data_IF_494419069010
#
_entry.id   IF_494419069010
#
_cell.length_a   1.000
_cell.length_b   1.000
_cell.length_c   1.000
_cell.angle_alpha   90.00
_cell.angle_beta   90.00
_cell.angle_gamma   90.00
#
_symmetry.space_group_name_H-M   'P 1'
#
loop_
_entity.id
_entity.type
_entity.pdbx_description
1 polymer ?
#
# COMPACT_ATOMS: atom_id res chain seq x y z
N UNK A 1 27.20 15.11 25.35
CA UNK A 1 26.53 14.35 24.49
C UNK A 1 25.77 15.37 23.83
N UNK A 2 25.70 15.24 22.41
CA UNK A 2 24.89 15.92 21.33
C UNK A 2 23.41 15.11 21.11
N UNK A 3 22.80 15.79 21.25
CA UNK A 3 21.17 15.95 21.19
C UNK A 3 21.30 15.74 19.45
N UNK A 4 21.21 14.27 18.90
CA UNK A 4 20.69 14.63 17.63
C UNK A 4 19.62 14.46 17.22
N UNK A 5 19.53 16.02 16.89
CA UNK A 5 18.14 16.31 16.33
C UNK A 5 17.99 15.59 14.73
N UNK A 6 17.42 14.66 14.75
CA UNK A 6 16.58 13.75 13.87
C UNK A 6 15.68 14.43 13.47
N UNK A 7 16.01 15.43 12.22
CA UNK A 7 15.07 15.97 11.26
C UNK A 7 13.76 15.26 11.27
N UNK A 8 12.43 15.78 10.48
CA UNK A 8 11.59 15.04 10.73
C UNK A 8 11.20 14.37 9.40
N UNK A 9 10.98 12.77 9.85
CA UNK A 9 11.17 11.96 8.77
C UNK A 9 10.59 11.77 7.35
N UNK A 10 11.12 11.96 6.17
CA UNK A 10 10.16 12.34 5.00
C UNK A 10 9.41 10.94 4.63
N UNK A 11 7.80 11.16 4.90
CA UNK A 11 7.20 10.06 4.70
C UNK A 11 6.33 10.31 3.15
N UNK A 12 6.06 9.40 2.26
CA UNK A 12 5.33 9.32 0.85
C UNK A 12 4.28 8.39 0.68
N UNK A 13 2.86 9.02 0.54
CA UNK A 13 2.00 7.77 -0.13
C UNK A 13 2.32 7.45 -1.81
N UNK A 14 2.73 6.65 -2.32
CA UNK A 14 2.77 5.88 -3.80
C UNK A 14 1.39 5.25 -3.98
N UNK A 15 0.91 5.98 -5.26
CA UNK A 15 -0.61 4.92 -5.00
C UNK A 15 -0.14 4.33 -6.94
N UNK A 16 0.48 2.86 -6.94
CA UNK A 16 1.07 2.24 -8.40
C UNK A 16 -0.96 2.13 -9.17
N UNK A 17 -0.92 1.90 -10.02
CA UNK A 17 -2.20 1.94 -10.76
C UNK A 17 -1.57 1.80 -12.44
N UNK A 18 -2.33 0.82 -13.19
CA UNK A 18 -2.50 0.07 -14.19
C UNK A 18 -3.90 0.06 -15.35
N UNK A 19 -4.00 0.34 -16.35
CA UNK A 19 -5.16 -0.09 -17.32
C UNK A 19 -5.12 -1.85 -17.22
N UNK A 20 -4.24 -1.96 -17.54
CA UNK A 20 -3.64 -3.67 -17.94
C UNK A 20 -4.36 -4.60 -16.31
N UNK A 21 -5.29 -4.59 -16.65
CA UNK A 21 -5.59 -5.50 -15.11
C UNK A 21 -6.65 -6.81 -16.19
N UNK A 22 -6.29 -8.10 -15.74
CA UNK A 22 -7.10 -9.21 -16.26
C UNK A 22 -8.26 -9.48 -16.16
N UNK A 23 -8.48 -8.91 -14.68
CA UNK A 23 -9.94 -9.48 -13.91
C UNK A 23 -11.04 -8.15 -14.56
N UNK A 24 -10.61 -7.09 -14.76
CA UNK A 24 -11.24 -5.91 -15.01
C UNK A 24 -10.55 -4.81 -15.19
N UNK A 25 -10.34 -4.54 -16.75
CA UNK A 25 -9.85 -3.60 -17.44
C UNK A 25 -9.86 -2.73 -17.35
N UNK A 26 -9.03 -1.37 -17.43
CA UNK A 26 -9.59 -0.13 -16.84
C UNK A 26 -10.13 0.17 -15.48
N UNK A 27 -10.19 -0.58 -14.65
CA UNK A 27 -10.66 -0.61 -13.18
C UNK A 27 -10.31 0.22 -12.41
N UNK A 28 -9.10 1.53 -12.81
CA UNK A 28 -8.58 2.53 -11.80
C UNK A 28 -9.41 3.61 -11.91
N UNK A 29 -9.94 3.82 -13.28
CA UNK A 29 -11.07 4.80 -13.96
C UNK A 29 -12.28 4.65 -13.98
N UNK A 30 -12.55 3.13 -13.56
CA UNK A 30 -14.13 2.82 -13.31
C UNK A 30 -14.66 3.68 -12.04
N UNK A 31 -15.64 4.09 -12.68
CA UNK A 31 -16.52 5.14 -11.69
C UNK A 31 -17.20 4.61 -10.80
N UNK A 32 -16.58 5.49 -9.27
CA UNK A 32 -17.88 4.52 -7.93
C UNK A 32 -18.07 6.14 -7.91
N UNK A 33 -19.89 6.00 -7.76
CA UNK A 33 -20.71 7.43 -7.49
C UNK A 33 -19.86 8.96 -8.61
N UNK A 34 -19.41 8.46 -9.32
CA UNK A 34 -19.31 9.12 -10.55
C UNK A 34 -17.26 10.05 -10.25
N UNK A 35 -17.01 9.42 -9.45
CA UNK A 35 -15.33 9.37 -9.07
C UNK A 35 -14.89 8.32 -9.73
N UNK A 36 -13.51 8.32 -10.21
CA UNK A 36 -12.95 7.10 -10.90
C UNK A 36 -12.23 6.65 -9.64
N UNK A 37 -12.20 5.10 -9.45
CA UNK A 37 -11.73 4.26 -8.14
C UNK A 37 -10.30 5.18 -7.71
N UNK A 38 -9.44 5.46 -8.31
CA UNK A 38 -7.92 5.98 -8.11
C UNK A 38 -8.14 7.11 -7.36
N UNK A 39 -9.18 8.32 -7.83
CA UNK A 39 -9.66 9.70 -7.17
C UNK A 39 -9.67 9.24 -5.69
N UNK A 40 -10.69 8.46 -5.24
CA UNK A 40 -11.24 8.08 -4.28
C UNK A 40 -10.32 7.63 -3.31
N UNK A 41 -9.39 6.86 -3.72
CA UNK A 41 -8.10 6.31 -3.36
C UNK A 41 -7.24 7.45 -2.86
N UNK A 42 -7.04 8.59 -3.85
CA UNK A 42 -5.94 9.28 -3.86
C UNK A 42 -6.12 10.42 -2.91
N UNK A 43 -7.68 10.96 -2.88
CA UNK A 43 -7.97 11.96 -1.56
C UNK A 43 -7.99 11.59 -0.65
N UNK A 44 -8.52 10.10 -0.10
CA UNK A 44 -8.69 9.38 0.80
C UNK A 44 -7.24 9.32 1.35
N UNK A 45 -5.82 9.18 0.48
CA UNK A 45 -4.79 9.00 1.07
C UNK A 45 -4.29 10.27 1.73
N UNK A 46 -4.41 11.39 0.90
CA UNK A 46 -4.34 12.76 0.82
C UNK A 46 -4.30 13.05 2.38
N UNK A 47 -5.63 12.49 3.44
CA UNK A 47 -6.11 12.76 4.74
C UNK A 47 -5.43 12.11 5.76
N UNK A 48 -4.16 11.37 5.23
CA UNK A 48 -3.36 11.08 6.61
C UNK A 48 -2.20 11.81 7.27
N UNK A 49 -2.37 12.01 8.23
CA UNK A 49 -1.57 12.85 9.23
C UNK A 49 0.40 12.78 8.78
N UNK A 50 0.24 11.40 8.51
CA UNK A 50 1.95 10.95 8.23
C UNK A 50 2.46 11.28 7.10
N UNK A 51 1.56 11.00 5.79
CA UNK A 51 2.48 11.32 4.85
C UNK A 51 2.53 12.94 4.32
N UNK A 52 3.72 13.32 4.21
CA UNK A 52 3.90 14.81 3.16
C UNK A 52 3.82 14.91 2.47
N UNK A 53 3.55 13.79 0.82
CA UNK A 53 3.00 13.85 0.01
C UNK A 53 2.22 12.12 -0.54
N UNK A 54 1.21 12.91 -1.68
CA UNK A 54 1.17 11.27 -2.17
C UNK A 54 0.89 11.22 -3.82
N UNK A 55 1.60 10.48 -4.59
CA UNK A 55 1.58 10.36 -5.49
C UNK A 55 1.05 8.99 -6.74
N UNK A 56 0.66 9.26 -7.65
CA UNK A 56 -0.01 7.84 -8.94
C UNK A 56 1.37 7.76 -9.86
N UNK A 57 2.03 6.92 -9.30
CA UNK A 57 2.49 6.28 -10.48
C UNK A 57 2.07 5.16 -11.61
N UNK A 58 2.13 5.53 -12.82
CA UNK A 58 1.27 4.44 -13.51
C UNK A 58 1.91 4.89 -15.09
N UNK A 59 2.20 3.80 -15.82
CA UNK A 59 2.60 3.61 -17.54
C UNK A 59 1.44 4.01 -17.92
N UNK A 60 0.21 4.11 -17.67
CA UNK A 60 -1.30 4.83 -18.87
C UNK A 60 -1.30 6.15 -18.53
N UNK A 61 -0.52 7.19 -19.33
CA UNK A 61 -1.68 8.06 -20.21
C UNK A 61 -2.92 8.66 -19.61
N UNK A 62 -4.16 7.97 -19.25
CA UNK A 62 -5.39 8.05 -19.32
C UNK A 62 -5.32 7.97 -17.75
N UNK A 63 -4.52 7.56 -16.92
CA UNK A 63 -4.17 7.39 -15.60
C UNK A 63 -3.33 8.50 -15.15
N UNK A 64 -2.48 9.20 -15.85
CA UNK A 64 -1.94 9.98 -15.73
C UNK A 64 -2.65 11.38 -16.45
N UNK A 65 -3.53 11.70 -16.81
CA UNK A 65 -4.38 12.79 -17.31
C UNK A 65 -5.13 12.98 -16.42
N UNK A 66 -6.05 12.24 -15.83
CA UNK A 66 -6.95 11.78 -14.61
C UNK A 66 -6.35 12.79 -13.71
N UNK A 67 -5.25 11.92 -13.00
CA UNK A 67 -4.71 12.38 -11.71
C UNK A 67 -4.16 13.55 -12.01
N UNK A 68 -3.39 14.57 -13.21
CA UNK A 68 -3.18 15.50 -13.16
C UNK A 68 -4.84 16.93 -13.18
N UNK A 69 -5.31 16.07 -13.93
CA UNK A 69 -6.58 16.98 -14.30
C UNK A 69 -7.73 17.11 -12.60
N UNK A 70 -6.85 16.11 -11.24
CA UNK A 70 -7.89 16.49 -9.75
C UNK A 70 -6.61 16.74 -9.15
N UNK A 71 -5.49 17.28 -9.58
CA UNK A 71 -4.53 18.46 -8.48
C UNK A 71 -3.03 16.94 -8.15
N UNK A 72 -3.41 15.76 -8.85
CA UNK A 72 -2.33 14.55 -7.85
C UNK A 72 -1.02 15.37 -8.86
N UNK A 73 -0.11 14.74 -8.01
CA UNK A 73 1.45 14.44 -8.48
C UNK A 73 1.44 13.19 -9.37
N UNK A 74 1.61 13.27 -10.55
CA UNK A 74 1.72 11.86 -11.47
C UNK A 74 3.16 11.68 -11.69
N UNK A 75 3.89 10.23 -11.23
CA UNK A 75 4.76 10.15 -12.16
C UNK A 75 4.36 8.66 -13.20
N UNK A 76 5.31 8.99 -14.19
CA UNK A 76 5.22 7.93 -15.09
C UNK A 76 6.35 7.16 -14.85
N UNK A 77 5.80 5.36 -15.06
CA UNK A 77 6.56 4.56 -14.81
C UNK A 77 6.45 3.70 -16.00
N UNK A 78 7.40 2.75 -16.38
CA UNK A 78 7.66 2.00 -17.36
C UNK A 78 6.29 0.64 -16.98
N UNK A 79 6.17 0.24 -18.46
CA UNK A 79 4.71 -0.53 -18.81
C UNK A 79 5.47 -2.04 -18.04
N UNK A 80 6.83 -2.52 -18.16
CA UNK A 80 7.31 -3.55 -18.43
C UNK A 80 7.60 -4.05 -16.35
N UNK A 81 6.89 -3.49 -15.47
CA UNK A 81 6.91 -3.96 -14.39
C UNK A 81 5.40 -4.69 -13.97
N UNK A 82 5.87 -5.83 -13.08
CA UNK A 82 4.88 -6.74 -12.99
C UNK A 82 4.26 -7.02 -11.29
N UNK A 83 4.64 -6.29 -11.00
CA UNK A 83 4.53 -5.97 -9.17
C UNK A 83 4.10 -4.56 -9.11
N UNK A 84 3.69 -4.23 -8.36
CA UNK A 84 3.39 -2.80 -7.83
C UNK A 84 4.49 -2.56 -7.38
N UNK A 85 5.27 -3.13 -6.26
CA UNK A 85 6.54 -3.05 -5.28
C UNK A 85 7.91 -2.25 -6.32
N UNK A 86 8.12 -2.79 -7.83
CA UNK A 86 8.74 -2.51 -8.40
C UNK A 86 8.28 -1.28 -9.25
N UNK A 87 7.13 -1.40 -9.49
CA UNK A 87 6.78 0.51 -9.78
C UNK A 87 6.76 1.48 -8.90
N UNK A 88 6.59 1.15 -7.55
CA UNK A 88 6.61 2.29 -6.63
C UNK A 88 7.84 2.44 -6.38
N UNK A 89 8.98 1.28 -6.40
CA UNK A 89 10.33 2.04 -5.94
C UNK A 89 11.02 2.88 -7.46
N UNK A 90 10.37 2.15 -8.98
CA UNK A 90 10.80 3.30 -9.81
C UNK A 90 10.39 5.14 -9.68
N UNK A 91 8.99 5.00 -9.06
CA UNK A 91 8.19 6.23 -9.09
C UNK A 91 9.31 6.84 -7.70
N UNK A 92 9.80 6.46 -6.93
CA UNK A 92 10.32 6.92 -5.45
C UNK A 92 11.81 7.22 -5.91
N UNK A 93 12.67 6.57 -6.66
CA UNK A 93 13.55 6.82 -7.17
C UNK A 93 13.51 8.31 -8.27
N UNK A 94 12.31 8.13 -9.08
CA UNK A 94 12.28 9.63 -9.66
C UNK A 94 12.03 10.56 -9.11
N UNK A 95 11.15 10.89 -8.10
CA UNK A 95 10.88 11.43 -6.97
C UNK A 95 12.07 12.26 -5.98
N UNK A 96 13.05 11.44 -5.73
CA UNK A 96 14.57 11.64 -4.86
C UNK A 96 15.29 12.84 -5.97
N UNK A 97 15.19 12.26 -7.68
CA UNK A 97 15.76 12.83 -8.32
C UNK A 97 15.62 14.33 -8.75
N UNK A 98 13.85 14.29 -8.57
CA UNK A 98 13.53 15.60 -8.94
C UNK A 98 13.16 16.53 -7.76
N UNK A 99 12.88 16.02 -6.60
CA UNK A 99 13.13 16.81 -5.25
C UNK A 99 14.36 16.99 -4.82
N UNK A 100 15.52 16.71 -5.29
CA UNK A 100 16.84 16.65 -4.63
C UNK A 100 16.85 16.25 -3.16
N UNK A 101 15.69 15.44 -2.64
CA UNK A 101 15.56 15.07 -1.05
C UNK A 101 15.60 13.70 -1.09
N UNK A 102 16.22 12.59 0.25
CA UNK A 102 15.97 11.32 0.41
C UNK A 102 14.49 11.24 1.12
N UNK A 103 13.79 10.45 0.16
CA UNK A 103 13.02 9.66 1.00
C UNK A 103 13.25 8.91 2.29
N UNK A 104 12.35 8.70 3.96
CA UNK A 104 12.49 7.70 4.69
C UNK A 104 11.93 6.84 4.65
N UNK A 105 10.68 6.47 4.68
CA UNK A 105 9.63 5.85 4.39
C UNK A 105 8.79 5.74 2.76
N UNK A 106 8.09 4.86 2.34
CA UNK A 106 7.49 4.93 1.60
C UNK A 106 6.28 4.20 1.35
N UNK A 107 5.00 4.25 1.35
CA UNK A 107 4.21 4.23 1.35
C UNK A 107 3.16 3.73 0.46
N UNK A 108 3.42 2.09 -0.16
CA UNK A 108 2.08 1.45 -1.37
C UNK A 108 1.10 1.24 -0.66
N UNK A 109 0.30 1.97 -1.37
CA UNK A 109 -1.52 2.01 -1.20
C UNK A 109 -1.91 1.93 -2.31
N UNK A 110 -2.62 0.62 -2.82
CA UNK A 110 -2.96 -0.16 -3.72
C UNK A 110 -4.25 0.67 -4.62
N UNK A 111 -3.73 0.79 -6.05
CA UNK A 111 -4.89 1.64 -6.67
C UNK A 111 -6.41 1.06 -6.57
N UNK A 112 -6.75 0.27 -5.98
CA UNK A 112 -7.72 -0.43 -6.11
C UNK A 112 -8.70 -0.70 -4.57
N UNK A 113 -7.87 0.04 -3.65
CA UNK A 113 -8.91 0.31 -2.60
C UNK A 113 -9.36 1.58 -2.19
N UNK A 114 -10.48 1.56 -2.49
CA UNK A 114 -10.96 3.01 -2.74
C UNK A 114 -12.08 3.59 -1.39
N UNK A 115 -12.00 2.30 -0.49
CA UNK A 115 -12.32 2.34 1.17
C UNK A 115 -10.92 2.71 1.84
N UNK A 116 -10.12 2.70 1.66
CA UNK A 116 -9.00 2.93 2.55
C UNK A 116 -9.21 4.37 3.48
N UNK A 117 -8.80 4.12 4.76
CA UNK A 117 -9.11 5.40 5.61
C UNK A 117 -8.06 5.75 6.05
N UNK A 118 -7.19 6.94 6.21
CA UNK A 118 -6.48 7.50 6.57
C UNK A 118 -5.89 7.13 7.58
N UNK A 119 -6.60 7.31 8.97
CA UNK A 119 -6.13 6.69 10.03
C UNK A 119 -5.21 5.15 9.99
N UNK A 120 -5.69 3.67 8.41
CA UNK A 120 -5.27 2.45 8.38
C UNK A 120 -3.84 3.43 7.80
N UNK A 121 -3.68 4.04 7.03
CA UNK A 121 -2.24 4.37 6.96
C UNK A 121 -1.53 4.84 7.73
N UNK A 122 -2.17 5.71 8.69
CA UNK A 122 -0.95 6.71 9.78
C UNK A 122 -0.75 4.91 10.53
N UNK A 123 -1.45 4.14 10.97
CA UNK A 123 -1.55 2.93 12.09
C UNK A 123 -0.14 2.07 11.53
N UNK A 124 -0.65 1.89 9.56
CA UNK A 124 1.10 1.04 9.00
C UNK A 124 1.92 1.82 9.16
N UNK A 125 2.59 3.11 9.56
CA UNK A 125 3.61 3.64 9.35
C UNK A 125 4.02 3.92 10.58
N UNK A 126 3.39 3.89 11.43
CA UNK A 126 4.07 4.21 12.89
C UNK A 126 4.80 2.82 13.57
N UNK A 127 5.08 1.42 13.06
CA UNK A 127 5.89 0.39 13.40
C UNK A 127 7.18 0.87 12.68
N UNK A 128 7.64 1.26 11.90
CA UNK A 128 8.70 1.94 10.66
C UNK A 128 9.35 3.17 11.65
N UNK A 129 8.46 3.71 12.06
CA UNK A 129 8.79 5.00 12.56
C UNK A 129 9.69 4.78 14.12
N UNK A 130 8.53 4.37 15.09
CA UNK A 130 9.06 3.91 16.62
C UNK A 130 10.33 2.60 16.30
N UNK A 131 10.64 1.97 15.60
CA UNK A 131 11.77 1.04 15.44
C UNK A 131 12.11 1.36 13.74
N UNK A 132 13.43 1.37 13.57
CA UNK A 132 14.03 1.61 12.17
C UNK A 132 14.57 0.10 11.73
N UNK A 133 14.52 -0.97 12.51
CA UNK A 133 14.94 -2.14 11.94
C UNK A 133 13.92 -2.99 11.65
N UNK A 134 12.42 -2.49 11.68
CA UNK A 134 11.06 -2.84 10.88
C UNK A 134 11.43 -2.40 9.54
N UNK A 135 11.82 -3.22 8.54
CA UNK A 135 11.96 -2.66 7.40
C UNK A 135 10.97 -2.52 6.51
N UNK A 136 9.59 -3.28 7.03
CA UNK A 136 8.39 -3.45 5.83
C UNK A 136 7.11 -3.88 6.96
N UNK A 137 6.10 -3.08 7.29
CA UNK A 137 4.64 -3.58 7.71
C UNK A 137 3.40 -3.37 6.92
N UNK A 138 2.20 -4.40 7.25
CA UNK A 138 1.41 -4.83 7.02
C UNK A 138 0.44 -4.89 8.02
N UNK A 139 -0.92 -3.93 7.49
CA UNK A 139 -2.05 -4.22 8.41
C UNK A 139 -2.37 -5.92 8.06
N UNK A 140 -3.43 -6.24 9.33
CA UNK A 140 -4.14 -7.38 9.09
C UNK A 140 -5.70 -7.05 9.84
N UNK A 141 -6.42 -7.86 9.37
CA UNK A 141 -7.86 -7.69 9.42
C UNK A 141 -8.52 -9.11 9.88
N UNK A 142 -9.72 -9.42 11.22
CA UNK A 142 -10.09 -10.49 10.97
C UNK A 142 -10.99 -10.66 9.72
N UNK A 143 -11.06 -12.24 9.74
CA UNK A 143 -11.53 -13.20 8.73
C UNK A 143 -12.76 -13.40 9.39
N UNK A 144 -14.09 -12.99 8.75
CA UNK A 144 -15.67 -13.11 9.52
C UNK A 144 -16.48 -13.68 9.12
N UNK A 145 -15.76 -14.79 7.61
CA UNK A 145 -16.79 -16.01 7.10
C UNK A 145 -15.77 -16.81 6.84
N UNK A 146 -16.58 -18.30 6.66
CA UNK A 146 -15.57 -19.29 5.86
C UNK A 146 -15.38 -18.93 4.69
N UNK A 147 -16.42 -18.27 3.85
CA UNK A 147 -16.75 -18.24 2.53
C UNK A 147 -14.78 -17.36 2.57
N UNK A 148 -14.60 -16.11 3.18
CA UNK A 148 -13.91 -15.31 3.09
C UNK A 148 -12.69 -15.61 3.72
N UNK A 149 -12.37 -16.84 4.10
CA UNK A 149 -11.26 -17.50 4.57
C UNK A 149 -11.24 -18.60 3.88
N UNK A 150 -11.74 -19.50 2.37
CA UNK A 150 -11.74 -20.08 1.46
C UNK A 150 -11.55 -19.28 0.18
N UNK A 151 -11.77 -17.95 -0.08
CA UNK A 151 -11.85 -17.03 -0.99
C UNK A 151 -10.43 -17.02 -1.50
N UNK A 152 -9.45 -17.49 -2.54
CA UNK A 152 -8.39 -17.04 -3.09
C UNK A 152 -8.08 -15.57 -3.17
N UNK A 153 -8.47 -15.08 -3.60
CA UNK A 153 -8.63 -13.26 -4.03
C UNK A 153 -8.35 -12.84 -2.38
N UNK A 154 -8.51 -13.40 -1.12
CA UNK A 154 -8.00 -12.67 0.28
C UNK A 154 -6.99 -13.66 0.12
N UNK A 155 -5.91 -12.52 1.04
CA UNK A 155 -4.18 -13.30 1.07
C UNK A 155 -4.88 -13.14 2.63
N UNK A 156 -4.87 -14.68 3.08
CA UNK A 156 -4.43 -14.95 4.59
C UNK A 156 -3.02 -14.90 4.81
N UNK A 157 -2.85 -14.64 6.57
CA UNK A 157 -1.48 -14.27 6.79
C UNK A 157 -1.25 -14.91 8.24
N UNK A 158 -0.41 -15.74 8.40
CA UNK A 158 -0.21 -16.13 9.75
C UNK A 158 0.91 -15.54 10.68
N UNK A 159 0.72 -15.50 12.02
CA UNK A 159 1.71 -14.35 12.89
C UNK A 159 2.22 -14.97 13.52
N UNK A 160 3.49 -14.78 13.93
CA UNK A 160 4.11 -15.33 14.96
C UNK A 160 3.69 -14.52 16.73
N UNK A 161 4.15 -14.79 17.95
CA UNK A 161 3.51 -14.26 18.93
C UNK A 161 4.22 -12.57 19.07
N UNK A 162 4.73 -12.38 18.12
CA UNK A 162 5.59 -10.32 17.93
C UNK A 162 5.00 -9.91 17.24
N UNK A 163 3.95 -10.62 16.00
CA UNK A 163 2.75 -10.26 15.36
C UNK A 163 4.09 -10.00 13.97
N UNK A 164 4.89 -10.73 13.61
CA UNK A 164 5.93 -10.92 12.67
C UNK A 164 4.89 -11.77 11.99
N UNK A 165 4.85 -11.54 10.43
CA UNK A 165 4.92 -12.26 9.47
C UNK A 165 5.36 -13.58 9.61
N UNK A 166 4.97 -14.68 9.67
CA UNK A 166 5.38 -15.83 9.08
C UNK A 166 5.13 -16.42 7.65
N UNK A 167 3.70 -16.58 7.22
CA UNK A 167 3.59 -16.79 6.24
C UNK A 167 2.33 -16.05 5.73
N UNK A 168 2.66 -15.66 4.22
CA UNK A 168 1.21 -15.22 3.32
C UNK A 168 0.73 -16.41 2.23
N UNK A 169 -0.47 -16.69 2.60
CA UNK A 169 -1.06 -17.84 1.19
C UNK A 169 -2.38 -16.93 0.65
N UNK A 170 -2.66 -17.61 -0.10
CA UNK A 170 -3.97 -17.58 -1.20
C UNK A 170 -4.90 -18.90 -0.65
N UNK A 171 -4.25 -19.88 -0.32
CA UNK A 171 -4.58 -20.96 0.49
C UNK A 171 -5.25 -20.40 2.06
N UNK A 172 -6.13 -21.29 2.73
CA UNK A 172 -6.89 -21.18 3.65
C UNK A 172 -5.78 -21.86 4.51
N UNK A 173 -5.45 -20.81 4.99
CA UNK A 173 -4.34 -21.05 6.46
C UNK A 173 -4.55 -20.44 7.74
N UNK A 174 -4.64 -20.65 8.65
CA UNK A 174 -4.07 -21.82 9.17
C UNK A 174 -5.62 -22.92 8.76
N UNK A 175 -5.32 -24.20 9.09
CA UNK A 175 -6.69 -24.91 8.69
C UNK A 175 -7.73 -24.78 9.73
N UNK A 176 -8.40 -24.80 9.29
CA UNK A 176 -9.92 -25.68 10.41
C UNK A 176 -10.53 -26.73 10.41
N UNK A 177 -9.99 -27.79 9.75
CA UNK A 177 -10.30 -28.90 10.17
C UNK A 177 -10.12 -29.87 11.28
N UNK A 178 -8.98 -29.43 11.94
CA UNK A 178 -8.90 -30.19 13.07
C UNK A 178 -7.81 -29.31 13.91
N UNK A 179 -8.18 -29.24 15.22
CA UNK A 179 -7.52 -28.34 16.59
C UNK A 179 -7.12 -27.30 16.63
N UNK A 180 -7.68 -26.54 15.54
CA UNK A 180 -7.16 -25.02 15.43
C UNK A 180 -8.59 -23.93 15.82
N UNK A 181 -9.36 -24.51 16.83
CA UNK A 181 -10.35 -23.84 16.87
C UNK A 181 -10.75 -22.33 17.43
N UNK A 182 -9.36 -21.86 17.96
CA UNK A 182 -9.06 -20.36 18.67
C UNK A 182 -7.81 -19.35 18.14
N UNK A 183 -7.78 -20.25 16.87
CA UNK A 183 -6.90 -19.49 16.01
C UNK A 183 -7.20 -18.07 15.53
N UNK A 184 -6.70 -17.05 15.43
CA UNK A 184 -6.89 -16.49 14.29
C UNK A 184 -6.98 -16.09 13.33
N UNK A 185 -8.00 -16.22 12.50
CA UNK A 185 -7.76 -15.80 11.10
C UNK A 185 -7.48 -14.38 10.51
N UNK A 186 -6.90 -14.53 9.82
CA UNK A 186 -6.37 -12.95 9.53
C UNK A 186 -5.82 -13.05 8.06
N UNK A 187 -6.63 -11.94 7.33
CA UNK A 187 -6.05 -11.66 6.36
C UNK A 187 -5.37 -10.27 5.59
N UNK A 188 -4.72 -9.91 5.07
CA UNK A 188 -3.93 -8.73 4.61
C UNK A 188 -4.70 -7.51 4.32
N UNK A 189 -4.17 -6.72 4.56
CA UNK A 189 -4.83 -5.34 4.09
C UNK A 189 -3.54 -4.37 3.27
N UNK A 190 -3.90 -4.38 2.56
CA UNK A 190 -2.91 -4.06 1.23
C UNK A 190 -2.60 -2.62 0.99
N UNK A 191 -2.19 -1.76 2.62
CA UNK A 191 -1.09 -1.23 2.34
C UNK A 191 -0.10 -1.31 3.31
N UNK A 192 1.31 -0.85 2.23
CA UNK A 192 2.53 -1.65 2.51
C UNK A 192 3.58 -0.26 3.23
N UNK A 193 3.85 0.12 4.19
CA UNK A 193 5.53 1.36 4.26
C UNK A 193 6.56 0.10 4.19
N UNK A 194 7.19 0.57 3.29
CA UNK A 194 8.29 0.52 3.36
C UNK A 194 9.66 1.10 3.79
N UNK A 195 10.76 0.69 4.76
CA UNK A 195 11.80 1.63 4.81
C UNK A 195 12.46 1.90 3.13
N UNK A 196 13.01 2.97 2.91
CA UNK A 196 13.33 3.46 1.90
C UNK A 196 14.03 2.27 1.38
N UNK A 197 15.25 2.49 1.80
CA UNK A 197 16.41 1.19 1.28
C UNK A 197 15.88 -0.22 1.20
N UNK A 198 14.71 -0.16 1.49
CA UNK A 198 14.27 -1.87 1.64
C UNK A 198 13.58 -2.06 0.51
N UNK A 199 12.83 -1.01 -0.30
CA UNK A 199 11.97 -1.15 -1.70
C UNK A 199 12.89 -1.05 -2.83
#
# INVERSE_FOLDING_TARGET
>A
MAKNQKGKLKVIGIIPARMGSSRFPGKPLAKILGVPMIGHVYFRSKMSKILDEVYIATCDKEIMGYGESIGAKCILTKNTHERASDSSAEAMLKIERESKQKLDIVVMIQGDEPMVFPEMIDASVKPLIKDPSVLVSNLTEPIESREEHEDPNCIKVVLDKKNFAIYFSREAIPTRKKGAKELPMLKQVCIIPFQRDFL
#
